data_IF_611565761955
#
_entry.id   IF_611565761955
#
_cell.length_a   1.000
_cell.length_b   1.000
_cell.length_c   1.000
_cell.angle_alpha   90.00
_cell.angle_beta   90.00
_cell.angle_gamma   90.00
#
_symmetry.space_group_name_H-M   'P 1'
#
loop_
_entity.id
_entity.type
_entity.pdbx_description
1 polymer ?
#
# COMPACT_ATOMS: atom_id res chain seq x y z
N UNK A 1 -5.29 32.24 -21.22
CA UNK A 1 -6.06 31.84 -19.81
C UNK A 1 -6.64 30.47 -19.55
N UNK A 2 -5.64 29.48 -19.74
CA UNK A 2 -6.20 28.00 -19.76
C UNK A 2 -6.10 27.76 -18.36
N UNK A 3 -6.85 26.32 -17.64
CA UNK A 3 -6.69 25.82 -16.90
C UNK A 3 -5.64 24.91 -16.84
N UNK A 4 -4.70 24.21 -16.16
CA UNK A 4 -3.70 22.97 -16.65
C UNK A 4 -4.05 22.08 -15.67
N UNK A 5 -4.95 20.76 -16.17
CA UNK A 5 -5.15 20.05 -15.10
C UNK A 5 -3.78 18.96 -14.85
N UNK A 6 -4.09 19.40 -13.74
CA UNK A 6 -3.36 18.34 -12.86
C UNK A 6 -3.40 17.34 -13.09
N UNK A 7 -2.89 16.15 -13.44
CA UNK A 7 -2.89 14.64 -13.76
C UNK A 7 -2.47 14.17 -11.92
N UNK A 8 -3.27 14.05 -11.66
CA UNK A 8 -2.54 13.50 -10.05
C UNK A 8 -2.56 11.73 -10.54
N UNK A 9 -1.52 11.09 -10.65
CA UNK A 9 -1.36 9.79 -10.72
C UNK A 9 -1.14 9.51 -9.21
N UNK A 10 -2.27 9.02 -8.38
CA UNK A 10 -2.08 8.67 -7.35
C UNK A 10 -2.54 7.29 -7.72
N UNK A 11 -1.28 6.54 -7.97
CA UNK A 11 -1.00 5.09 -7.48
C UNK A 11 -0.98 5.08 -6.16
N UNK A 12 -2.19 4.94 -5.13
CA UNK A 12 -2.41 4.66 -3.79
C UNK A 12 -1.83 3.04 -3.74
N UNK A 13 -0.46 2.44 -3.46
CA UNK A 13 -0.49 1.07 -3.40
C UNK A 13 -0.22 0.65 -2.11
N UNK A 14 -1.88 -0.14 -1.65
CA UNK A 14 -2.13 0.07 -0.59
C UNK A 14 -1.59 -1.88 -0.03
N UNK A 15 -0.55 -1.26 0.59
CA UNK A 15 0.12 -2.87 1.18
C UNK A 15 -0.78 -3.29 2.52
N UNK A 16 -1.93 -3.49 2.69
CA UNK A 16 -2.65 -4.46 3.13
C UNK A 16 -1.76 -5.35 4.28
N UNK A 17 -1.62 -5.47 5.33
CA UNK A 17 -0.94 -6.06 6.41
C UNK A 17 -2.13 -7.20 6.56
N UNK A 18 -2.13 -8.25 5.68
CA UNK A 18 -3.02 -9.23 6.47
C UNK A 18 -2.57 -10.57 6.46
N UNK A 19 -2.05 -11.18 7.57
CA UNK A 19 -1.52 -12.25 7.45
C UNK A 19 -2.86 -13.16 7.83
N UNK A 20 -2.99 -14.48 6.85
CA UNK A 20 -3.99 -15.30 7.07
C UNK A 20 -4.00 -16.14 6.36
N UNK A 21 -4.01 -17.61 6.29
CA UNK A 21 -4.14 -18.61 5.89
C UNK A 21 -4.82 -19.29 4.81
N UNK A 22 -4.36 -19.39 3.71
CA UNK A 22 -5.36 -19.66 2.27
C UNK A 22 -6.49 -20.69 2.74
N UNK A 23 -7.56 -20.09 2.72
CA UNK A 23 -8.59 -20.64 2.80
C UNK A 23 -9.82 -19.71 1.62
N UNK A 24 -9.90 -20.64 0.89
CA UNK A 24 -11.05 -20.98 -0.37
C UNK A 24 -11.77 -19.32 -0.35
N UNK A 25 -12.26 -18.32 -0.29
CA UNK A 25 -13.03 -17.44 0.31
C UNK A 25 -14.57 -17.55 -1.43
N UNK A 26 -15.57 -18.22 -0.67
CA UNK A 26 -16.88 -18.55 -1.16
C UNK A 26 -17.37 -17.00 -0.68
N UNK A 27 -17.43 -16.22 -1.55
CA UNK A 27 -18.56 -15.06 -1.03
C UNK A 27 -19.63 -16.01 -1.75
N UNK A 28 -20.75 -16.26 -0.73
CA UNK A 28 -22.40 -16.50 -0.82
C UNK A 28 -23.04 -15.14 -0.52
N UNK A 29 -23.60 -14.40 -1.81
CA UNK A 29 -24.41 -13.62 -1.42
C UNK A 29 -25.84 -13.88 -1.22
N UNK A 30 -26.15 -13.34 -0.14
CA UNK A 30 -27.21 -13.37 0.46
C UNK A 30 -27.68 -11.86 0.86
N UNK A 31 -29.11 -11.65 0.62
CA UNK A 31 -29.86 -10.12 0.92
C UNK A 31 -30.54 -10.51 1.77
N UNK A 32 -29.46 -10.26 2.78
CA UNK A 32 -30.40 -10.77 4.29
C UNK A 32 -30.07 -8.76 5.09
N UNK A 33 -31.05 -7.76 5.56
CA UNK A 33 -30.71 -6.64 6.06
C UNK A 33 -30.40 -7.05 7.35
N UNK A 34 -29.06 -6.85 7.72
CA UNK A 34 -28.39 -7.36 9.53
C UNK A 34 -27.38 -6.27 9.53
N UNK A 35 -27.00 -6.07 10.93
CA UNK A 35 -25.61 -5.31 11.51
C UNK A 35 -24.58 -5.20 10.70
N UNK A 36 -24.14 -6.52 9.87
CA UNK A 36 -22.85 -6.19 9.02
C UNK A 36 -22.98 -5.41 8.05
N UNK A 37 -23.99 -5.71 7.32
CA UNK A 37 -23.88 -4.25 5.93
C UNK A 37 -23.90 -2.88 6.56
N UNK A 38 -24.55 -2.49 7.74
CA UNK A 38 -24.20 -1.00 7.86
C UNK A 38 -22.88 -0.73 8.67
N UNK A 39 -22.22 -1.95 9.31
CA UNK A 39 -20.69 -2.10 9.67
C UNK A 39 -19.77 -2.01 8.52
N UNK A 40 -20.22 -2.74 7.13
CA UNK A 40 -19.57 -2.21 6.07
C UNK A 40 -19.23 -1.07 5.18
N UNK A 41 -20.77 -0.54 5.10
CA UNK A 41 -20.76 1.09 4.97
C UNK A 41 -19.71 1.96 5.82
N UNK A 42 -19.68 1.91 6.82
CA UNK A 42 -19.50 2.70 7.66
C UNK A 42 -17.47 2.84 7.61
N UNK A 43 -17.60 1.37 7.31
CA UNK A 43 -15.93 1.18 7.22
C UNK A 43 -15.63 1.89 5.28
N UNK A 44 -16.06 1.61 4.87
CA UNK A 44 -15.91 1.94 3.52
C UNK A 44 -16.24 3.68 3.37
N UNK A 45 -16.99 4.41 4.27
CA UNK A 45 -16.96 5.58 4.36
C UNK A 45 -15.82 6.15 5.30
N UNK A 46 -15.30 5.33 6.24
CA UNK A 46 -14.57 5.26 6.75
C UNK A 46 -12.66 5.65 5.85
N UNK A 47 -12.84 4.41 5.23
CA UNK A 47 -11.86 4.11 4.03
C UNK A 47 -11.98 5.46 2.91
N UNK A 48 -13.06 6.03 2.72
CA UNK A 48 -13.25 7.20 1.93
C UNK A 48 -12.71 8.66 2.35
N UNK A 49 -12.84 8.49 3.54
CA UNK A 49 -12.59 9.79 4.52
C UNK A 49 -11.40 9.88 5.22
N UNK A 50 -10.46 8.69 5.03
CA UNK A 50 -9.48 8.71 5.50
C UNK A 50 -8.20 9.63 5.48
N UNK A 51 -7.27 10.24 6.34
CA UNK A 51 -6.14 11.31 5.97
C UNK A 51 -4.72 10.83 6.62
N UNK A 52 -4.21 11.85 6.03
CA UNK A 52 -2.50 11.21 6.72
C UNK A 52 -2.67 11.46 8.17
N UNK A 53 -2.53 10.98 8.83
CA UNK A 53 -2.00 11.40 10.60
C UNK A 53 -1.19 11.74 10.77
N UNK A 54 -0.84 13.10 10.92
CA UNK A 54 0.48 14.10 11.61
C UNK A 54 1.50 13.52 13.15
N UNK A 55 0.24 12.79 13.75
CA UNK A 55 0.86 12.41 14.98
C UNK A 55 2.04 11.14 14.64
N UNK A 56 1.16 10.55 13.31
CA UNK A 56 2.12 8.86 12.74
C UNK A 56 3.00 9.03 11.67
N UNK A 57 3.58 10.39 11.90
CA UNK A 57 4.88 10.91 10.50
C UNK A 57 6.08 10.74 11.57
N UNK A 58 6.98 10.44 10.57
CA UNK A 58 8.19 9.60 10.64
C UNK A 58 9.40 10.45 9.95
N UNK A 59 10.43 10.46 10.38
CA UNK A 59 11.45 11.19 9.36
C UNK A 59 12.38 9.28 9.35
N UNK A 60 12.64 8.87 8.25
CA UNK A 60 13.00 7.44 7.83
C UNK A 60 14.42 7.83 7.06
N UNK A 61 15.65 6.81 7.22
CA UNK A 61 17.09 6.63 6.36
C UNK A 61 17.42 5.10 6.90
N UNK A 62 17.91 4.42 5.64
CA UNK A 62 18.22 3.40 5.05
C UNK A 62 16.92 2.10 5.65
N UNK A 63 15.41 2.54 5.32
CA UNK A 63 14.85 1.43 6.33
C UNK A 63 13.97 0.09 5.19
N UNK A 64 14.50 -0.74 5.61
CA UNK A 64 14.01 -2.13 5.19
C UNK A 64 13.42 -2.95 5.43
N UNK A 65 11.82 -2.63 4.23
CA UNK A 65 10.75 -3.88 4.86
C UNK A 65 10.75 -4.66 4.07
N UNK A 66 10.76 -6.06 4.81
CA UNK A 66 10.30 -7.44 4.27
C UNK A 66 8.92 -7.68 4.14
N UNK A 67 8.42 -8.06 3.31
CA UNK A 67 7.22 -8.75 3.32
C UNK A 67 6.99 -9.87 2.35
N UNK A 68 6.99 -10.95 2.38
CA UNK A 68 7.33 -12.56 1.41
C UNK A 68 8.54 -12.14 0.84
N UNK A 69 7.67 -12.34 -0.93
CA UNK A 69 9.16 -11.96 -2.07
C UNK A 69 8.81 -10.67 -1.77
N UNK A 70 8.88 -9.51 -1.57
CA UNK A 70 8.45 -8.00 -1.53
C UNK A 70 9.90 -7.57 -0.43
N UNK A 71 10.56 -7.02 -1.28
CA UNK A 71 11.20 -5.95 -0.10
C UNK A 71 11.66 -4.49 -1.03
N UNK A 72 11.15 -4.11 0.30
CA UNK A 72 10.96 -2.33 0.01
C UNK A 72 12.35 -1.89 0.86
N UNK A 73 12.94 -0.94 0.28
CA UNK A 73 14.27 0.42 0.42
C UNK A 73 13.54 1.62 0.55
N UNK A 74 13.69 2.32 1.86
CA UNK A 74 13.18 3.54 2.13
C UNK A 74 14.51 4.39 2.09
N UNK A 75 15.40 4.97 1.47
CA UNK A 75 17.28 5.62 1.73
C UNK A 75 17.17 6.63 2.74
N UNK A 76 16.26 7.48 2.15
CA UNK A 76 15.88 8.80 3.13
C UNK A 76 14.82 9.66 2.55
N UNK A 77 14.10 9.80 3.72
CA UNK A 77 12.12 10.46 3.32
C UNK A 77 11.30 10.71 4.53
N UNK A 78 9.93 11.23 4.66
CA UNK A 78 9.28 10.59 5.24
C UNK A 78 7.67 9.91 5.33
N UNK A 79 8.10 8.83 6.34
CA UNK A 79 6.55 7.99 6.16
C UNK A 79 6.03 8.48 7.25
N UNK A 80 4.77 8.48 6.94
CA UNK A 80 3.76 8.86 7.56
C UNK A 80 2.22 8.13 7.22
N UNK A 81 1.93 7.42 8.12
CA UNK A 81 1.22 6.65 7.82
C UNK A 81 -0.93 7.27 8.10
N UNK A 82 -1.68 6.38 7.46
CA UNK A 82 -2.81 6.90 6.95
C UNK A 82 -4.05 6.73 8.70
N UNK A 83 -4.67 7.73 9.11
CA UNK A 83 -5.93 7.50 10.05
C UNK A 83 -6.16 5.98 10.34
N UNK A 84 -6.40 5.44 11.50
CA UNK A 84 -6.63 4.23 11.63
C UNK A 84 -8.14 4.02 10.84
N UNK A 85 -8.74 2.90 10.31
CA UNK A 85 -9.96 2.84 10.04
C UNK A 85 -10.58 1.08 10.67
N UNK A 86 -11.23 1.32 11.94
CA UNK A 86 -11.50 0.15 12.90
C UNK A 86 -10.26 -0.56 13.27
N UNK A 87 -9.78 0.91 14.17
CA UNK A 87 -8.14 0.50 14.69
C UNK A 87 -7.22 -0.24 13.86
N UNK A 88 -7.20 -0.42 12.64
CA UNK A 88 -6.08 -1.10 11.65
C UNK A 88 -5.32 -0.12 11.09
N UNK A 89 -4.41 0.32 11.08
CA UNK A 89 -3.34 1.22 9.96
C UNK A 89 -4.00 0.37 8.66
N UNK A 90 -4.26 0.78 7.63
CA UNK A 90 -4.67 0.41 5.91
C UNK A 90 -4.00 1.15 5.17
N UNK A 91 -2.79 2.18 5.21
CA UNK A 91 -2.09 3.02 4.34
C UNK A 91 -1.05 3.76 4.88
N UNK A 92 0.13 3.44 4.33
CA UNK A 92 1.13 4.27 4.79
C UNK A 92 2.24 5.39 3.47
N UNK A 93 2.18 6.31 3.41
CA UNK A 93 3.12 7.09 2.50
C UNK A 93 4.31 7.41 2.57
N UNK A 94 5.16 7.15 1.77
CA UNK A 94 6.67 7.88 2.05
C UNK A 94 6.99 8.52 0.75
N UNK A 95 7.61 9.78 1.42
CA UNK A 95 7.87 10.81 0.32
C UNK A 95 9.27 11.39 0.64
N UNK A 96 10.12 11.81 -0.30
CA UNK A 96 11.44 12.16 -0.54
C UNK A 96 11.32 13.78 -0.52
N UNK A 97 10.00 14.13 -0.63
CA UNK A 97 10.16 15.74 -0.96
C UNK A 97 11.01 16.69 0.62
N UNK A 98 11.62 17.29 -0.15
CA UNK A 98 12.43 18.22 0.60
C UNK A 98 13.62 17.81 1.48
N UNK A 99 14.18 16.31 0.74
CA UNK A 99 15.33 15.75 1.00
C UNK A 99 16.20 15.64 -0.14
N UNK A 100 17.65 15.32 -0.37
CA UNK A 100 18.38 16.10 -1.57
C UNK A 100 19.15 14.37 -1.24
N UNK A 101 18.69 14.04 -2.21
CA UNK A 101 19.20 12.55 -2.48
C UNK A 101 18.20 11.90 -2.43
N UNK A 102 16.62 11.94 -1.79
CA UNK A 102 16.26 10.88 -0.84
C UNK A 102 15.28 10.27 -2.35
N UNK A 103 15.60 8.72 -2.34
CA UNK A 103 15.03 7.51 -2.88
C UNK A 103 14.34 6.36 -2.11
N UNK A 104 13.11 5.45 -3.16
CA UNK A 104 12.45 4.69 -2.73
C UNK A 104 12.95 3.63 -3.66
N UNK A 105 13.00 2.59 -3.70
CA UNK A 105 13.04 1.21 -4.44
C UNK A 105 12.52 -0.50 -3.84
N UNK A 106 11.16 -0.80 -5.00
CA UNK A 106 10.70 -1.69 -4.75
C UNK A 106 11.42 -2.81 -5.40
N UNK A 107 11.78 -3.57 -4.39
CA UNK A 107 12.21 -5.64 -5.52
C UNK A 107 11.57 -6.33 -5.00
N UNK A 108 10.75 -6.41 -6.17
CA UNK A 108 9.33 -7.94 -6.66
C UNK A 108 10.58 -9.09 -6.96
N UNK A 109 10.35 -9.98 -6.50
CA UNK A 109 11.08 -11.33 -7.42
C UNK A 109 9.97 -12.05 -7.15
N UNK A 110 10.02 -12.95 -8.56
CA UNK A 110 8.73 -13.90 -8.10
C UNK A 110 8.97 -14.92 -7.68
N UNK A 111 8.30 -15.29 -7.01
CA UNK A 111 8.44 -16.82 -5.86
C UNK A 111 9.29 -18.24 -6.58
N UNK A 112 8.48 -18.55 -8.13
CA UNK A 112 8.47 -19.71 -8.58
C UNK A 112 10.16 -19.31 -9.41
N UNK A 113 10.85 -20.05 -9.98
CA UNK A 113 12.27 -20.70 -9.73
C UNK A 113 11.91 -20.33 -11.76
N UNK A 114 10.81 -20.77 -12.12
CA UNK A 114 10.57 -20.79 -14.01
C UNK A 114 10.18 -19.50 -14.24
N UNK A 115 8.96 -19.11 -12.93
CA UNK A 115 9.16 -17.44 -13.59
C UNK A 115 10.59 -16.24 -13.23
N UNK A 116 10.98 -16.75 -12.57
CA UNK A 116 12.82 -16.27 -12.14
C UNK A 116 13.64 -16.06 -13.32
N UNK A 117 13.40 -17.50 -14.42
CA UNK A 117 13.94 -17.48 -15.18
C UNK A 117 14.01 -16.96 -16.29
N UNK A 118 12.17 -17.08 -16.95
CA UNK A 118 11.54 -16.00 -17.84
C UNK A 118 11.90 -14.24 -17.64
N UNK A 119 12.07 -14.19 -16.44
CA UNK A 119 12.03 -12.57 -16.19
C UNK A 119 13.78 -12.37 -16.75
N UNK A 120 14.34 -13.17 -15.97
CA UNK A 120 15.99 -13.17 -16.37
C UNK A 120 16.50 -12.97 -17.59
N UNK A 121 15.41 -13.82 -18.48
CA UNK A 121 15.48 -13.82 -20.07
C UNK A 121 15.16 -12.90 -20.77
N UNK A 122 14.27 -12.06 -19.93
CA UNK A 122 13.74 -11.11 -20.64
C UNK A 122 14.64 -9.56 -20.09
N UNK A 123 14.96 -9.59 -19.22
CA UNK A 123 16.25 -8.42 -18.88
C UNK A 123 17.29 -8.16 -19.47
N UNK A 124 17.83 -9.49 -20.04
CA UNK A 124 19.02 -9.20 -20.71
C UNK A 124 19.17 -8.69 -21.94
N UNK A 125 17.77 -8.05 -22.91
CA UNK A 125 17.98 -7.46 -23.74
C UNK A 125 18.17 -6.06 -23.77
#
# INVERSE_FOLDING_TARGET
MTPFRLGCCLLSFAVCLGAGPSGHLRYAGGAGSEPGAAHAAAIAAALEGMSIDPAQTYRVRDLELTRGDIKIYLTEGVLSFATAVDGRCVAAIFTTHGVEGGDAEVLLLPNRSTERASLAAFAKT
#
